data_IF_554176713967
#
_entry.id   IF_554176713967
#
_cell.length_a   1.000
_cell.length_b   1.000
_cell.length_c   1.000
_cell.angle_alpha   90.00
_cell.angle_beta   90.00
_cell.angle_gamma   90.00
#
_symmetry.space_group_name_H-M   'P 1'
#
loop_
_entity.id
_entity.type
_entity.pdbx_description
1 polymer ?
#
# COMPACT_ATOMS: atom_id res chain seq x y z
N UNK A 1 -10.41 4.44 3.46
CA UNK A 1 -9.79 5.46 3.66
C UNK A 1 -8.80 5.66 3.08
N UNK A 2 -8.41 6.86 2.25
CA UNK A 2 -7.15 7.05 1.11
C UNK A 2 -6.00 7.66 2.10
N UNK A 3 -4.60 7.00 2.12
CA UNK A 3 -3.72 7.49 2.70
C UNK A 3 -2.57 7.32 1.71
N UNK A 4 -1.23 8.39 1.48
CA UNK A 4 0.03 8.48 1.08
C UNK A 4 0.95 7.78 1.31
N UNK A 5 1.32 6.66 0.63
CA UNK A 5 2.43 6.02 1.72
C UNK A 5 3.90 7.25 1.15
N UNK A 6 4.97 7.16 2.05
CA UNK A 6 5.95 8.09 2.16
C UNK A 6 7.29 7.41 1.59
N UNK A 7 7.51 5.92 2.32
CA UNK A 7 8.69 5.11 2.33
C UNK A 7 8.42 3.67 1.97
N UNK A 8 9.05 2.80 0.64
CA UNK A 8 8.62 1.38 1.16
C UNK A 8 10.15 0.65 1.35
N UNK A 9 9.85 -0.13 2.01
CA UNK A 9 11.54 -1.05 2.19
C UNK A 9 11.06 -2.36 2.37
N UNK A 10 11.74 -3.22 0.82
CA UNK A 10 11.52 -4.70 0.63
C UNK A 10 11.95 -5.71 1.38
N UNK A 11 11.28 -6.70 2.10
CA UNK A 11 12.74 -7.29 3.25
C UNK A 11 12.48 -8.99 2.43
N UNK A 12 13.10 -9.83 2.72
CA UNK A 12 12.61 -11.12 2.06
C UNK A 12 11.69 -11.74 2.91
N UNK A 13 11.06 -11.34 3.57
CA UNK A 13 10.07 -12.11 4.82
C UNK A 13 8.89 -10.65 4.20
N UNK A 14 9.16 -10.04 3.55
CA UNK A 14 8.02 -9.01 3.13
C UNK A 14 7.99 -7.57 3.20
N UNK A 15 7.26 -6.90 3.25
CA UNK A 15 7.31 -5.26 2.89
C UNK A 15 7.01 -4.73 4.03
N UNK A 16 7.52 -3.63 4.42
CA UNK A 16 7.35 -2.40 5.03
C UNK A 16 7.25 -1.39 4.64
N UNK A 17 5.93 -0.93 4.68
CA UNK A 17 5.81 1.22 4.34
C UNK A 17 5.26 1.77 5.58
N UNK A 18 5.71 2.99 5.17
CA UNK A 18 5.18 4.04 6.31
C UNK A 18 4.39 4.93 5.50
N UNK A 19 3.66 5.97 6.66
CA UNK A 19 2.42 6.66 5.98
C UNK A 19 2.62 7.86 7.34
N UNK A 20 2.52 9.17 6.87
CA UNK A 20 2.64 10.58 7.63
C UNK A 20 0.92 11.05 7.59
N UNK A 21 0.96 10.96 8.70
CA UNK A 21 -0.98 11.51 9.45
C UNK A 21 -0.76 12.49 9.78
N UNK A 22 -1.80 13.49 9.50
CA UNK A 22 -1.66 15.17 9.96
C UNK A 22 -2.40 14.51 10.99
N UNK A 23 -3.06 15.52 12.35
CA UNK A 23 -3.61 15.14 13.81
C UNK A 23 -5.00 15.19 13.04
N UNK A 24 -5.74 16.02 12.60
CA UNK A 24 -7.48 15.76 11.72
C UNK A 24 -7.80 14.51 11.62
N UNK A 25 -6.96 13.48 10.61
CA UNK A 25 -6.76 12.26 10.05
C UNK A 25 -7.23 11.29 11.70
N UNK A 26 -5.87 11.45 12.61
CA UNK A 26 -5.80 10.46 13.84
C UNK A 26 -7.06 10.95 14.19
N UNK A 27 -7.65 12.22 14.25
CA UNK A 27 -8.54 12.42 15.36
C UNK A 27 -10.17 11.63 14.86
N UNK A 28 -10.36 12.08 13.71
CA UNK A 28 -11.31 11.44 13.08
C UNK A 28 -11.60 10.38 12.35
N UNK A 29 -10.71 9.35 12.60
CA UNK A 29 -11.00 8.13 12.30
C UNK A 29 -10.44 7.27 13.25
N UNK A 30 -10.77 5.92 13.41
CA UNK A 30 -10.26 4.46 14.22
C UNK A 30 -8.90 4.36 14.09
N UNK A 31 -7.55 4.97 13.81
CA UNK A 31 -6.02 5.28 13.63
C UNK A 31 -6.04 5.32 14.87
N UNK A 32 -6.83 6.61 15.56
CA UNK A 32 -6.07 6.75 16.73
C UNK A 32 -6.16 5.99 18.17
N UNK A 33 -6.49 4.99 17.60
CA UNK A 33 -6.80 3.70 18.90
C UNK A 33 -5.64 1.90 18.15
N UNK A 34 -5.17 2.57 17.38
CA UNK A 34 -4.30 1.68 16.79
C UNK A 34 -2.85 1.22 17.49
N UNK A 35 -2.50 0.42 17.91
CA UNK A 35 -1.13 0.31 18.26
C UNK A 35 -0.58 -0.65 17.66
N UNK A 36 0.86 -0.91 18.08
CA UNK A 36 1.68 -1.41 17.30
C UNK A 36 1.61 -3.10 17.95
N UNK A 37 1.33 -3.94 16.32
CA UNK A 37 1.09 -5.16 16.42
C UNK A 37 -0.51 -5.30 16.10
N UNK A 38 -1.30 -4.42 16.11
CA UNK A 38 -2.69 -4.54 15.73
C UNK A 38 -2.68 -5.13 14.14
N UNK A 39 -4.24 -5.39 13.50
CA UNK A 39 -4.14 -5.75 12.42
C UNK A 39 -4.82 -4.85 12.06
N UNK A 40 -4.81 -4.39 10.33
CA UNK A 40 -5.58 -3.27 9.36
C UNK A 40 -5.98 -3.89 8.25
N UNK A 41 -6.57 -3.27 8.00
CA UNK A 41 -7.52 -4.02 6.20
C UNK A 41 -6.55 -2.92 5.51
N UNK A 42 -5.74 -3.67 4.51
CA UNK A 42 -5.40 -2.90 3.58
C UNK A 42 -5.90 -3.06 2.13
N UNK A 43 -6.22 -2.55 1.47
CA UNK A 43 -6.66 -1.74 0.38
C UNK A 43 -5.62 -1.40 -1.07
N UNK A 44 -5.25 -2.29 -1.73
CA UNK A 44 -4.28 -1.97 -3.15
C UNK A 44 -5.03 -0.99 -3.93
N UNK A 45 -5.02 0.05 -4.60
CA UNK A 45 -4.68 0.88 -5.49
C UNK A 45 -5.34 0.48 -6.56
N UNK A 46 -6.93 0.35 -7.18
CA UNK A 46 -6.94 -0.29 -8.66
C UNK A 46 -6.30 0.37 -10.00
N UNK A 47 -6.12 1.47 -9.96
CA UNK A 47 -4.95 2.00 -10.99
C UNK A 47 -3.35 1.16 -10.36
N UNK A 48 -3.13 0.87 -9.60
CA UNK A 48 -1.52 -0.19 -9.17
C UNK A 48 -2.07 -1.14 -9.84
N UNK A 49 -2.69 -2.03 -9.60
CA UNK A 49 -3.75 -4.02 -9.78
C UNK A 49 -3.57 -3.90 -11.42
N UNK A 50 -4.34 -2.71 -12.15
CA UNK A 50 -4.52 -2.33 -13.91
C UNK A 50 -3.02 -2.04 -14.46
N UNK A 51 -2.18 -1.44 -13.85
CA UNK A 51 -0.71 -1.44 -14.89
C UNK A 51 -0.01 -2.48 -14.38
N UNK A 52 -0.13 -3.38 -13.20
CA UNK A 52 0.64 -4.40 -12.99
C UNK A 52 0.23 -5.32 -14.01
N UNK A 53 -1.46 -5.25 -14.43
CA UNK A 53 -1.53 -6.28 -15.37
C UNK A 53 -1.44 -6.08 -16.94
N UNK A 54 -1.24 -4.79 -16.93
CA UNK A 54 -1.14 -4.28 -18.44
C UNK A 54 0.61 -4.61 -18.87
N UNK A 55 1.43 -4.24 -17.41
CA UNK A 55 2.63 -4.81 -17.73
C UNK A 55 2.89 -6.29 -17.66
N UNK A 56 2.58 -7.18 -16.99
CA UNK A 56 2.39 -8.20 -17.35
C UNK A 56 1.81 -8.95 -18.47
N UNK A 57 1.01 -8.41 -18.75
CA UNK A 57 0.67 -9.00 -20.50
C UNK A 57 1.56 -8.29 -21.87
N UNK A 58 1.82 -6.93 -21.45
CA UNK A 58 3.29 -6.57 -22.34
C UNK A 58 4.55 -7.33 -22.62
N UNK A 59 4.62 -7.99 -21.05
CA UNK A 59 6.08 -8.92 -21.11
C UNK A 59 5.80 -10.23 -21.71
N UNK A 60 4.58 -10.53 -22.28
CA UNK A 60 4.36 -11.65 -22.77
C UNK A 60 4.39 -12.05 -24.20
N UNK A 61 5.01 -10.83 -24.81
CA UNK A 61 4.90 -10.74 -26.55
C UNK A 61 6.79 -10.61 -27.00
N UNK A 62 7.38 -10.65 -25.84
CA UNK A 62 9.25 -11.18 -26.22
C UNK A 62 9.35 -12.31 -25.97
N UNK A 63 8.59 -13.57 -26.36
CA UNK A 63 9.43 -15.14 -26.91
C UNK A 63 8.81 -16.01 -27.82
N UNK A 64 9.93 -14.95 -28.87
CA UNK A 64 10.15 -16.17 -30.04
C UNK A 64 11.68 -15.37 -30.85
#
# INVERSE_FOLDING_TARGET
MSLTVNTIDDRADGCKFAINLIPYTVEVTTLRHVKAGDKVDLEVDMVARHVERMLSTSQGVHQD
#
